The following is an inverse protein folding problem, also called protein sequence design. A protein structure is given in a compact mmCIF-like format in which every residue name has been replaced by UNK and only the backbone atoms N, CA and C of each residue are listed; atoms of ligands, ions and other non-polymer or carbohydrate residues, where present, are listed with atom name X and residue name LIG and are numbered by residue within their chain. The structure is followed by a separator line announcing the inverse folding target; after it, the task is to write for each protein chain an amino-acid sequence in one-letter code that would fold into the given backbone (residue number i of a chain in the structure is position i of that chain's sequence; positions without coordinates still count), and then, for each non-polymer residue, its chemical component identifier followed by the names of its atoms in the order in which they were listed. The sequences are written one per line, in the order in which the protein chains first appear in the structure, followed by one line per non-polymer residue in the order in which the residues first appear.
data_IF_316510313589
#
_entry.id   IF_316510313589
#
_cell.length_a   1.000
_cell.length_b   1.000
_cell.length_c   1.000
_cell.angle_alpha   90.00
_cell.angle_beta   90.00
_cell.angle_gamma   90.00
#
_symmetry.space_group_name_H-M   'P 1'
#
loop_
_entity.id
_entity.type
_entity.pdbx_description
1 polymer ?
#
# COMPACT_ATOMS: atom_id res chain seq x y z
N UNK A 1 -14.04 0.63 -33.51
CA UNK A 1 -13.42 -0.37 -33.92
C UNK A 1 -13.77 -1.96 -33.68
N UNK A 2 -14.11 -2.69 -34.59
CA UNK A 2 -14.29 -4.20 -33.97
C UNK A 2 -13.57 -4.68 -33.77
N UNK A 3 -13.75 -5.89 -33.12
CA UNK A 3 -13.12 -7.07 -32.41
C UNK A 3 -11.82 -7.66 -32.55
N UNK A 4 -12.03 -8.23 -33.96
CA UNK A 4 -11.11 -8.38 -34.67
C UNK A 4 -9.81 -7.48 -34.87
N UNK A 5 -9.69 -6.92 -35.30
CA UNK A 5 -8.94 -5.32 -35.08
C UNK A 5 -8.57 -5.03 -33.94
N UNK A 6 -9.26 -4.84 -32.74
CA UNK A 6 -8.88 -4.79 -31.70
C UNK A 6 -8.09 -5.70 -30.84
N UNK A 7 -7.91 -7.08 -31.02
CA UNK A 7 -7.10 -8.24 -31.00
C UNK A 7 -6.48 -8.09 -31.43
N UNK A 8 -5.93 -7.53 -32.94
CA UNK A 8 -4.55 -7.26 -33.39
C UNK A 8 -4.05 -6.74 -32.76
N UNK A 9 -4.29 -5.08 -32.79
CA UNK A 9 -3.78 -3.93 -31.66
C UNK A 9 -3.57 -4.52 -30.89
N UNK A 10 -3.89 -5.08 -29.63
CA UNK A 10 -3.53 -6.18 -28.31
C UNK A 10 -2.38 -6.74 -28.70
N UNK A 11 -2.40 -7.89 -29.28
CA UNK A 11 -1.13 -8.38 -29.93
C UNK A 11 0.37 -7.50 -29.86
N UNK A 12 -0.62 -6.56 -31.08
CA UNK A 12 0.81 -5.57 -31.29
C UNK A 12 1.78 -5.08 -30.31
N UNK A 13 0.42 -4.53 -29.47
CA UNK A 13 0.77 -3.87 -27.77
C UNK A 13 1.96 -4.77 -27.06
N UNK A 14 1.29 -5.70 -27.04
CA UNK A 14 1.93 -6.97 -26.00
C UNK A 14 3.46 -7.37 -26.67
N UNK A 15 3.82 -7.47 -28.07
CA UNK A 15 4.80 -8.22 -29.03
C UNK A 15 5.59 -6.54 -28.77
N UNK A 16 5.02 -5.23 -28.84
CA UNK A 16 6.10 -3.81 -28.59
C UNK A 16 6.42 -3.64 -27.05
N UNK A 17 5.56 -4.14 -26.42
CA UNK A 17 6.04 -4.08 -24.63
C UNK A 17 6.94 -4.40 -24.57
N UNK A 18 7.54 -5.85 -25.15
CA UNK A 18 8.92 -5.99 -24.59
C UNK A 18 10.42 -5.70 -25.39
N UNK A 19 9.85 -4.44 -26.11
CA UNK A 19 10.93 -3.76 -26.70
C UNK A 19 11.14 -2.20 -26.51
N UNK A 20 9.96 -1.75 -25.83
CA UNK A 20 10.21 -0.35 -25.43
C UNK A 20 10.50 -0.41 -24.28
N UNK A 21 11.71 0.35 -23.61
CA UNK A 21 11.90 0.70 -22.23
C UNK A 21 11.03 1.27 -21.77
N UNK A 22 11.02 1.45 -20.24
CA UNK A 22 9.86 2.16 -19.52
C UNK A 22 9.99 3.61 -20.30
N UNK A 23 10.25 4.23 -20.11
CA UNK A 23 10.67 5.77 -21.24
C UNK A 23 9.50 5.84 -22.53
N UNK A 24 9.35 5.12 -22.99
CA UNK A 24 8.33 5.26 -23.95
C UNK A 24 7.08 4.28 -24.00
N UNK A 25 6.72 3.71 -23.16
CA UNK A 25 5.66 3.38 -22.78
C UNK A 25 4.08 4.71 -22.77
N UNK A 26 4.61 5.51 -21.97
CA UNK A 26 3.57 6.60 -22.66
C UNK A 26 3.25 6.53 -23.94
N UNK A 27 4.02 6.85 -24.62
CA UNK A 27 3.85 7.17 -26.55
C UNK A 27 3.26 5.81 -26.69
N UNK A 28 3.77 4.52 -26.07
CA UNK A 28 3.17 3.49 -26.91
C UNK A 28 1.71 3.32 -26.92
N UNK A 29 1.03 3.53 -24.97
CA UNK A 29 -0.07 3.67 -24.99
C UNK A 29 -1.17 4.80 -25.85
N UNK A 30 -0.44 6.31 -25.79
CA UNK A 30 -0.78 7.66 -26.99
C UNK A 30 -1.22 6.36 -28.32
N UNK A 31 0.48 5.78 -28.87
CA UNK A 31 0.18 5.06 -30.42
C UNK A 31 -1.40 4.25 -29.90
N UNK A 32 -1.20 2.96 -29.44
CA UNK A 32 -2.68 2.48 -29.28
C UNK A 32 -3.89 2.72 -29.31
N UNK A 33 -4.22 4.29 -28.45
CA UNK A 33 -5.65 4.91 -28.23
C UNK A 33 -5.78 5.26 -29.49
N UNK A 34 -4.84 6.18 -30.17
CA UNK A 34 -5.10 6.85 -31.98
C UNK A 34 -5.51 5.99 -32.48
N UNK A 35 -4.94 4.60 -32.41
CA UNK A 35 -4.85 3.28 -33.09
C UNK A 35 -6.90 2.72 -33.02
N UNK A 36 -7.11 2.98 -31.85
CA UNK A 36 -8.79 2.81 -31.67
C UNK A 36 -9.80 3.56 -32.10
N UNK A 37 -9.35 5.05 -32.92
CA UNK A 37 -9.71 6.27 -32.98
C UNK A 37 -10.50 6.96 -31.92
N UNK A 38 -9.45 6.89 -31.05
CA UNK A 38 -9.19 7.66 -29.54
C UNK A 38 -7.98 9.22 -30.15
N UNK A 39 -8.84 10.26 -29.33
CA UNK A 39 -7.98 11.68 -29.38
C UNK A 39 -6.26 11.16 -28.81
N UNK A 40 -6.14 10.94 -27.86
CA UNK A 40 -5.10 10.15 -27.39
C UNK A 40 -4.86 9.94 -26.32
N UNK A 41 -3.92 9.40 -25.66
CA UNK A 41 -3.90 8.65 -23.90
C UNK A 41 -3.19 9.73 -23.18
N UNK A 42 -3.15 9.49 -21.91
CA UNK A 42 -2.67 10.12 -20.93
C UNK A 42 -2.51 9.27 -19.06
N UNK A 43 -0.78 8.92 -18.77
CA UNK A 43 -1.09 7.88 -17.97
C UNK A 43 -0.87 9.15 -16.77
N UNK A 44 -1.05 8.97 -15.80
CA UNK A 44 -0.80 9.41 -14.28
C UNK A 44 -0.54 8.66 -13.24
N UNK A 45 0.25 8.69 -12.36
CA UNK A 45 0.63 7.58 -11.34
C UNK A 45 0.45 8.18 -10.00
N UNK A 46 -0.20 7.75 -9.06
CA UNK A 46 -0.40 8.34 -7.63
C UNK A 46 1.20 8.05 -7.27
N UNK A 47 1.18 9.51 -6.70
CA UNK A 47 2.43 9.75 -5.34
C UNK A 47 2.58 8.79 -4.69
N UNK A 48 3.74 8.58 -3.92
CA UNK A 48 3.68 7.29 -2.60
C UNK A 48 3.06 8.15 -1.32
N UNK A 49 2.53 8.90 -1.32
CA UNK A 49 1.50 9.36 -0.41
C UNK A 49 -0.32 9.73 -0.99
N UNK A 50 -0.15 9.42 -2.37
CA UNK A 50 -1.46 9.05 -2.68
C UNK A 50 -2.18 10.12 -2.66
N UNK A 51 -1.80 11.35 -2.40
CA UNK A 51 -2.19 13.04 -2.48
C UNK A 51 -2.38 13.64 -4.11
N UNK A 52 -1.47 13.25 -4.93
CA UNK A 52 -1.35 13.59 -6.43
C UNK A 52 -1.68 12.37 -7.55
N UNK A 53 -1.66 12.64 -8.62
CA UNK A 53 -1.39 11.89 -9.76
C UNK A 53 -0.48 12.78 -10.65
N UNK A 54 0.33 12.49 -11.00
CA UNK A 54 1.71 12.68 -11.84
C UNK A 54 1.53 12.22 -12.96
N UNK A 55 1.49 13.24 -14.03
CA UNK A 55 1.82 12.37 -15.52
C UNK A 55 3.29 11.35 -15.70
N UNK A 56 2.87 10.62 -16.14
CA UNK A 56 4.09 10.19 -16.87
C UNK A 56 4.51 10.66 -18.12
N UNK A 57 5.55 10.92 -19.01
CA UNK A 57 6.64 10.77 -18.00
C UNK A 57 6.57 12.16 -16.93
N UNK A 58 7.00 11.96 -16.30
CA UNK A 58 7.24 13.43 -14.85
C UNK A 58 7.52 14.13 -15.52
N UNK A 59 6.91 15.48 -15.11
CA UNK A 59 7.22 16.86 -16.05
C UNK A 59 8.71 17.33 -15.23
N UNK A 60 9.69 18.08 -15.94
CA UNK A 60 10.54 18.83 -15.62
C UNK A 60 11.11 19.18 -14.30
N UNK A 61 12.07 18.92 -13.22
CA UNK A 61 11.93 19.12 -11.96
C UNK A 61 12.13 20.73 -11.65
N UNK A 62 11.65 21.67 -12.05
CA UNK A 62 11.28 22.89 -12.36
C UNK A 62 9.79 23.24 -11.86
N UNK A 63 10.37 24.04 -10.21
CA UNK A 63 8.96 24.91 -9.90
C UNK A 63 7.99 25.38 -10.90
N UNK A 64 6.80 24.88 -11.32
CA UNK A 64 5.87 25.32 -12.33
C UNK A 64 5.65 26.96 -11.76
N UNK A 65 6.23 27.51 -12.72
CA UNK A 65 5.85 29.39 -12.81
C UNK A 65 4.57 29.74 -11.78
N UNK A 66 3.44 29.49 -11.38
CA UNK A 66 2.82 29.55 -10.69
C UNK A 66 2.91 29.04 -9.65
N UNK A 67 3.63 28.46 -9.11
CA UNK A 67 4.07 27.40 -7.74
C UNK A 67 3.60 26.32 -7.10
N UNK A 68 2.28 25.88 -8.76
CA UNK A 68 1.64 24.43 -7.92
C UNK A 68 2.67 23.69 -7.90
N UNK A 69 2.16 22.28 -7.35
CA UNK A 69 2.34 21.22 -7.26
C UNK A 69 2.30 20.34 -7.88
N UNK A 70 3.07 19.73 -8.67
CA UNK A 70 3.05 18.73 -10.54
C UNK A 70 1.94 17.88 -9.98
N UNK A 71 1.12 17.67 -11.29
CA UNK A 71 -0.10 16.64 -10.96
C UNK A 71 -1.45 17.24 -10.52
N UNK A 72 -2.34 16.20 -10.93
CA UNK A 72 -3.73 16.46 -10.09
C UNK A 72 -4.24 16.17 -8.96
N UNK A 73 -4.86 17.14 -8.14
CA UNK A 73 -5.60 16.52 -6.50
C UNK A 73 -5.87 15.42 -6.81
N UNK A 74 -5.28 13.82 -5.96
CA UNK A 74 -6.82 13.26 -5.99
C UNK A 74 -7.75 13.55 -5.68
N UNK A 75 -8.16 14.80 -4.31
CA UNK A 75 -9.09 15.21 -3.61
C UNK A 75 -9.53 16.30 -4.87
N UNK A 76 -11.03 16.28 -4.99
CA UNK A 76 -11.55 17.04 -6.12
C UNK A 76 -11.76 17.06 -7.25
N UNK A 77 -10.92 16.44 -7.77
CA UNK A 77 -11.30 15.81 -9.56
C UNK A 77 -11.42 14.72 -9.97
N UNK A 78 -12.05 14.77 -11.16
CA UNK A 78 -12.43 13.62 -11.90
C UNK A 78 -11.21 12.63 -11.86
N UNK A 79 -9.87 12.54 -12.24
CA UNK A 79 -9.11 11.66 -12.29
C UNK A 79 -9.00 11.35 -10.69
N UNK A 80 -9.18 12.10 -9.64
CA UNK A 80 -9.01 11.72 -8.06
C UNK A 80 -10.12 10.62 -8.14
N UNK A 81 -11.37 10.92 -8.66
CA UNK A 81 -12.60 9.97 -8.29
C UNK A 81 -12.31 8.92 -8.76
N UNK A 82 -11.45 8.75 -10.19
CA UNK A 82 -11.45 7.26 -10.58
C UNK A 82 -10.33 6.77 -10.08
N UNK A 83 -9.37 7.05 -9.54
CA UNK A 83 -8.71 6.52 -8.63
C UNK A 83 -9.18 5.96 -7.42
N UNK A 84 -9.77 7.33 -6.58
CA UNK A 84 -10.17 7.01 -5.30
C UNK A 84 -11.26 5.44 -5.55
N UNK A 85 -12.54 5.21 -6.49
CA UNK A 85 -13.62 4.35 -6.40
C UNK A 85 -13.22 3.19 -7.25
N UNK A 86 -11.86 3.04 -7.64
CA UNK A 86 -11.48 2.23 -8.58
C UNK A 86 -12.50 1.80 -10.14
N UNK A 87 -13.24 3.24 -10.51
CA UNK A 87 -14.64 2.96 -11.68
C UNK A 87 -14.12 4.33 -12.49
N UNK A 88 -14.58 3.57 -13.70
CA UNK A 88 -14.61 4.60 -14.88
C UNK A 88 -15.07 6.06 -14.57
N UNK A 89 -14.67 7.30 -15.08
CA UNK A 89 -15.38 8.44 -15.11
C UNK A 89 -15.34 8.61 -16.64
N UNK A 90 -16.57 8.79 -17.41
CA UNK A 90 -16.60 9.78 -18.29
C UNK A 90 -16.84 10.89 -17.98
N UNK A 91 -16.04 11.85 -19.54
CA UNK A 91 -15.97 12.99 -18.89
C UNK A 91 -16.55 14.45 -20.10
N UNK A 92 -17.30 15.02 -20.28
CA UNK A 92 -17.85 15.69 -21.14
C UNK A 92 -17.31 17.31 -21.16
N UNK A 93 -17.83 18.10 -22.43
CA UNK A 93 -17.40 19.62 -22.35
C UNK A 93 -16.28 19.50 -23.12
N UNK A 94 -15.12 20.61 -22.94
CA UNK A 94 -14.58 21.00 -23.22
C UNK A 94 -13.26 19.84 -23.61
N UNK A 95 -13.39 18.55 -22.55
CA UNK A 95 -12.66 17.91 -22.43
C UNK A 95 -13.12 16.18 -22.35
N UNK A 96 -13.72 16.24 -23.51
CA UNK A 96 -14.20 14.96 -23.27
C UNK A 96 -13.54 13.61 -23.27
N UNK A 97 -14.04 12.23 -22.66
CA UNK A 97 -12.93 11.62 -22.88
C UNK A 97 -13.57 10.67 -21.98
N UNK A 98 -13.03 9.23 -21.12
CA UNK A 98 -12.56 9.04 -19.83
C UNK A 98 -11.40 8.67 -19.17
N UNK A 99 -11.53 9.08 -17.76
CA UNK A 99 -10.87 8.21 -16.63
C UNK A 99 -10.89 6.89 -16.07
N UNK A 100 -9.96 6.14 -16.50
CA UNK A 100 -9.95 4.78 -15.97
C UNK A 100 -8.64 4.38 -15.22
N UNK A 101 -9.37 3.66 -13.94
CA UNK A 101 -8.08 2.99 -12.79
C UNK A 101 -7.40 2.45 -13.56
N UNK A 102 -5.80 2.26 -13.13
CA UNK A 102 -4.81 2.01 -13.44
C UNK A 102 -4.42 0.72 -12.11
N UNK A 103 -4.53 -0.28 -11.99
CA UNK A 103 -4.55 -1.49 -11.54
C UNK A 103 -3.73 -2.38 -11.65
N UNK A 104 -3.21 -3.25 -10.57
CA UNK A 104 -2.54 -4.36 -10.80
C UNK A 104 -2.64 -5.30 -9.52
N UNK A 105 -3.98 -6.02 -9.83
CA UNK A 105 -4.67 -6.76 -9.31
C UNK A 105 -5.66 -5.93 -8.10
N UNK A 106 -5.59 -5.92 -6.59
CA UNK A 106 -6.39 -4.84 -5.84
C UNK A 106 -5.77 -3.81 -5.70
N UNK A 107 -4.22 -3.15 -6.30
CA UNK A 107 -3.63 -1.93 -5.98
C UNK A 107 -3.96 -1.21 -6.83
N UNK A 108 -3.50 0.13 -6.30
CA UNK A 108 -4.05 1.41 -7.01
C UNK A 108 -2.65 1.96 -7.70
N UNK A 109 -2.30 1.99 -8.87
CA UNK A 109 -1.16 2.69 -9.43
C UNK A 109 -1.46 4.01 -10.06
N UNK A 110 -2.79 4.04 -10.38
CA UNK A 110 -3.09 5.81 -10.81
C UNK A 110 -3.66 5.96 -11.66
N UNK A 111 -4.31 6.55 -12.90
CA UNK A 111 -5.23 6.49 -13.50
C UNK A 111 -4.59 6.53 -15.01
N UNK A 112 -5.37 6.32 -16.22
CA UNK A 112 -5.28 6.36 -17.63
C UNK A 112 -6.71 7.42 -17.82
N UNK A 113 -5.98 8.07 -18.91
CA UNK A 113 -6.88 8.97 -19.15
C UNK A 113 -6.85 8.96 -20.43
N UNK A 114 -8.06 8.61 -21.48
CA UNK A 114 -8.62 8.79 -23.04
C UNK A 114 -9.51 9.98 -23.78
N UNK A 115 -9.13 10.42 -24.29
CA UNK A 115 -9.42 11.70 -24.96
C UNK A 115 -10.37 11.42 -26.10
N UNK A 116 -11.60 11.48 -25.79
CA UNK A 116 -12.44 10.68 -27.14
C UNK A 116 -13.60 11.73 -27.34
N UNK A 117 -14.28 11.64 -28.33
CA UNK A 117 -15.39 12.62 -28.76
C UNK A 117 -16.68 12.23 -28.22
N UNK A 118 -16.94 10.72 -28.81
CA UNK A 118 -18.01 9.56 -28.18
C UNK A 118 -17.58 8.46 -27.59
N UNK A 119 -18.06 7.77 -26.82
CA UNK A 119 -18.04 6.45 -26.60
C UNK A 119 -19.24 5.56 -26.08
N UNK A 120 -19.16 4.53 -26.87
CA UNK A 120 -20.04 3.57 -26.96
C UNK A 120 -19.41 2.66 -25.91
N UNK A 121 -20.73 1.75 -25.61
CA UNK A 121 -20.08 0.74 -24.19
C UNK A 121 -19.01 -0.52 -24.99
N UNK A 122 -18.91 -0.54 -26.05
CA UNK A 122 -17.82 -1.36 -26.84
C UNK A 122 -16.67 -0.65 -26.85
N UNK A 123 -16.78 0.38 -27.11
CA UNK A 123 -15.58 1.22 -27.55
C UNK A 123 -14.98 1.70 -25.13
N UNK A 124 -16.02 2.22 -24.67
CA UNK A 124 -15.91 2.00 -23.65
C UNK A 124 -14.93 0.72 -22.95
N UNK A 125 -15.04 -0.89 -23.16
CA UNK A 125 -15.12 -2.09 -22.47
C UNK A 125 -13.74 -2.17 -23.55
N UNK A 126 -12.91 -1.75 -24.86
CA UNK A 126 -11.99 -2.27 -24.96
C UNK A 126 -10.85 -0.72 -24.25
N UNK A 127 -11.45 0.67 -24.37
CA UNK A 127 -11.01 1.28 -22.87
C UNK A 127 -10.29 0.69 -21.58
N UNK A 128 -11.02 0.00 -20.95
CA UNK A 128 -11.12 -0.35 -19.72
C UNK A 128 -9.81 -1.60 -20.11
N UNK A 129 -10.09 -2.67 -21.08
CA UNK A 129 -8.98 -3.35 -21.36
C UNK A 129 -7.61 -3.04 -21.88
N UNK A 130 -7.52 -1.52 -22.48
CA UNK A 130 -6.00 -0.85 -22.34
C UNK A 130 -5.63 -0.70 -21.15
N UNK A 131 -6.71 -0.10 -20.73
CA UNK A 131 -6.31 0.40 -19.28
C UNK A 131 -5.64 -0.79 -18.37
N UNK A 132 -6.12 -1.71 -18.04
CA UNK A 132 -5.75 -2.93 -17.50
C UNK A 132 -4.30 -3.56 -17.91
N UNK A 133 -4.38 -3.54 -19.39
CA UNK A 133 -2.92 -3.84 -19.72
C UNK A 133 -1.73 -2.89 -19.42
N UNK A 134 -2.42 -1.85 -19.30
CA UNK A 134 -1.23 -0.34 -19.12
C UNK A 134 -0.90 -0.63 -17.74
N UNK A 135 -1.93 -0.96 -17.12
CA UNK A 135 -1.44 -1.10 -15.10
C UNK A 135 -1.08 -2.60 -14.95
N UNK A 136 -0.54 -3.51 -16.20
CA UNK A 136 -0.15 -4.35 -16.12
C UNK A 136 1.65 -4.43 -16.43
N UNK A 137 1.73 -3.24 -17.37
CA UNK A 137 3.21 -2.93 -18.15
C UNK A 137 3.50 -2.08 -16.79
N UNK A 138 2.63 -1.08 -16.18
CA UNK A 138 4.00 -0.84 -15.54
C UNK A 138 4.22 -1.04 -14.47
N UNK A 139 3.55 -1.92 -13.96
CA UNK A 139 4.24 -2.79 -12.36
C UNK A 139 4.93 -3.79 -12.59
N UNK A 140 5.02 -4.29 -13.73
CA UNK A 140 6.04 -5.00 -14.29
C UNK A 140 7.56 -4.14 -14.55
N UNK A 141 7.47 -3.07 -15.28
CA UNK A 141 8.65 -2.26 -15.30
C UNK A 141 8.79 -1.58 -14.07
N UNK A 142 7.90 -1.26 -12.89
CA UNK A 142 8.49 0.01 -12.19
C UNK A 142 9.35 -0.55 -10.97
N UNK A 143 9.70 -2.26 -10.85
CA UNK A 143 10.71 -2.07 -10.26
C UNK A 143 12.22 -1.85 -10.82
N UNK A 144 12.80 -1.62 -11.95
CA UNK A 144 13.75 -1.76 -12.81
C UNK A 144 13.96 0.18 -13.18
N UNK A 145 12.36 0.75 -13.09
CA UNK A 145 12.72 2.21 -13.90
C UNK A 145 12.48 3.35 -12.95
N UNK A 146 13.97 3.98 -12.79
CA UNK A 146 13.59 5.30 -12.51
C UNK A 146 13.25 6.38 -12.79
N UNK A 147 12.71 6.25 -13.62
CA UNK A 147 11.21 7.33 -14.65
C UNK A 147 10.15 7.21 -13.80
N UNK A 148 9.34 5.37 -13.72
CA UNK A 148 8.38 5.47 -13.11
C UNK A 148 8.53 5.89 -11.56
N UNK A 149 9.60 5.56 -10.78
CA UNK A 149 9.79 6.19 -9.76
C UNK A 149 9.80 7.58 -8.95
N UNK A 150 10.45 8.26 -10.43
CA UNK A 150 10.60 9.81 -10.19
C UNK A 150 9.43 9.77 -10.19
N UNK A 151 8.76 9.61 -11.52
CA UNK A 151 7.26 9.82 -11.55
C UNK A 151 5.63 9.83 -10.21
N UNK A 152 6.36 8.71 -9.21
CA UNK A 152 5.54 8.70 -8.19
C UNK A 152 6.08 9.62 -6.95
N UNK A 153 6.47 10.48 -6.97
CA UNK A 153 7.74 11.36 -5.89
C UNK A 153 7.06 13.01 -6.26
N UNK A 154 6.65 13.62 -5.31
CA UNK A 154 6.43 15.03 -5.58
C UNK A 154 7.86 15.86 -4.61
N UNK A 155 8.12 15.00 -3.84
CA UNK A 155 9.55 15.31 -2.86
C UNK A 155 11.02 14.02 -3.00
N UNK A 156 12.45 14.78 -2.70
CA UNK A 156 13.58 13.90 -2.30
C UNK A 156 12.86 12.98 -1.63
N UNK A 157 13.14 11.46 -1.49
CA UNK A 157 13.41 10.75 -0.13
C UNK A 157 14.33 10.58 0.22
N UNK A 158 14.31 10.06 1.48
CA UNK A 158 15.46 10.11 2.69
C UNK A 158 16.36 8.39 2.44
N UNK A 159 17.57 8.74 2.52
CA UNK A 159 18.36 7.39 2.26
C UNK A 159 17.78 6.08 2.81
N UNK A 160 16.79 6.26 4.18
CA UNK A 160 16.16 5.65 4.93
C UNK A 160 14.84 5.10 4.09
N UNK A 161 14.21 6.02 3.90
CA UNK A 161 13.25 5.96 2.94
C UNK A 161 13.51 4.46 1.67
N UNK A 162 14.68 5.36 1.02
CA UNK A 162 15.11 4.05 -0.43
C UNK A 162 15.06 3.01 0.56
N UNK A 163 16.18 2.73 1.52
CA UNK A 163 16.26 1.35 2.01
C UNK A 163 14.70 0.65 2.52
N UNK A 164 13.93 1.29 3.04
CA UNK A 164 12.79 0.87 3.56
C UNK A 164 11.95 0.27 1.95
N UNK A 165 11.26 1.30 1.63
CA UNK A 165 10.55 0.95 0.07
C UNK A 165 11.24 0.18 -0.46
N UNK A 166 12.82 -0.29 -0.49
CA UNK A 166 13.22 -1.32 -1.76
C UNK A 166 12.95 -2.28 -0.65
N UNK A 167 12.39 -2.80 0.34
CA UNK A 167 12.10 -4.09 1.16
C UNK A 167 10.52 -4.30 1.22
N UNK A 168 9.81 -3.13 0.83
CA UNK A 168 8.40 -3.53 1.41
C UNK A 168 7.80 -4.09 0.24
N UNK A 169 6.87 -4.40 0.49
CA UNK A 169 5.74 -5.16 -0.56
C UNK A 169 4.84 -3.84 -1.44
N UNK A 170 4.00 -4.08 -2.44
CA UNK A 170 3.22 -3.36 -2.14
C UNK A 170 2.36 -2.98 -1.49
N UNK A 171 1.80 -1.91 -1.66
CA UNK A 171 1.04 -1.24 -0.30
C UNK A 171 -0.97 -1.71 -0.24
N UNK A 172 -1.02 -2.89 -1.41
CA UNK A 172 -2.10 -3.14 -1.38
C UNK A 172 -2.33 -4.63 -1.72
N UNK A 173 -2.83 -6.01 -1.29
CA UNK A 173 -2.80 -7.40 -1.97
C UNK A 173 -4.21 -7.97 -1.68
N UNK A 174 -4.42 -9.08 -2.83
CA UNK A 174 -5.60 -9.44 -2.47
C UNK A 174 -6.28 -10.49 -3.26
N UNK A 175 -6.80 -11.47 -2.85
CA UNK A 175 -7.72 -12.10 -3.76
C UNK A 175 -9.25 -12.22 -3.77
N UNK A 176 -10.08 -13.41 -3.94
CA UNK A 176 -11.61 -13.01 -3.94
C UNK A 176 -11.53 -13.50 -2.12
N UNK A 177 -10.53 -13.88 -1.43
CA UNK A 177 -10.86 -14.45 0.09
C UNK A 177 -10.21 -13.36 1.08
N UNK A 178 -9.15 -12.70 0.74
CA UNK A 178 -8.88 -11.93 1.52
C UNK A 178 -8.68 -10.80 0.60
N UNK A 179 -8.40 -9.11 1.25
CA UNK A 179 -7.73 -8.16 1.35
C UNK A 179 -6.72 -7.65 2.06
N UNK A 180 -5.77 -7.52 1.85
CA UNK A 180 -4.80 -6.59 3.04
C UNK A 180 -3.97 -5.24 2.57
N UNK A 181 -4.29 -4.10 3.13
CA UNK A 181 -3.53 -2.93 2.45
C UNK A 181 -2.90 -2.42 3.78
N UNK A 182 -1.66 -1.61 3.84
CA UNK A 182 -1.33 -1.26 4.13
C UNK A 182 -1.26 0.73 3.82
N UNK A 183 -0.54 1.34 4.95
CA UNK A 183 -0.22 2.91 4.50
C UNK A 183 0.76 3.03 5.74
N UNK A 184 1.73 4.02 5.30
CA UNK A 184 3.51 4.36 5.94
C UNK A 184 3.63 6.26 6.33
N UNK A 185 3.24 6.46 7.29
CA UNK A 185 3.96 8.37 6.96
C UNK A 185 5.34 8.08 8.36
N UNK A 186 5.57 9.07 8.00
CA UNK A 186 6.47 9.61 6.60
C UNK A 186 7.14 9.64 5.31
N UNK A 187 6.03 9.17 4.51
CA UNK A 187 6.20 8.62 3.40
C UNK A 187 7.79 8.70 2.87
N UNK A 188 8.26 10.00 2.87
CA UNK A 188 9.57 10.33 2.56
C UNK A 188 10.77 10.38 3.07
N UNK A 189 10.82 9.88 4.52
CA UNK A 189 11.55 10.10 5.87
C UNK A 189 11.20 9.15 6.89
N UNK A 190 11.02 7.76 6.28
CA UNK A 190 11.10 7.13 7.13
C UNK A 190 12.20 7.07 8.66
N UNK A 191 11.30 6.71 9.98
CA UNK A 191 12.26 5.85 10.82
C UNK A 191 12.70 4.89 10.74
N UNK A 192 11.96 3.82 11.51
CA UNK A 192 12.12 2.60 11.88
C UNK A 192 10.76 2.16 11.23
N UNK A 193 9.42 2.11 10.94
CA UNK A 193 8.00 1.10 10.74
C UNK A 193 8.97 0.39 9.20
N UNK A 194 8.15 -0.49 9.30
CA UNK A 194 7.46 -1.03 8.10
C UNK A 194 6.39 -2.33 8.01
N UNK A 195 5.77 -3.26 7.23
CA UNK A 195 5.16 -4.18 7.19
C UNK A 195 5.16 -5.01 5.95
N UNK A 196 4.49 -6.27 6.22
CA UNK A 196 5.04 -6.95 5.42
C UNK A 196 3.65 -8.01 4.96
N UNK A 197 3.18 -7.93 4.10
CA UNK A 197 2.45 -8.97 3.68
C UNK A 197 2.27 -9.61 1.91
N UNK A 198 2.14 -11.11 2.57
CA UNK A 198 2.04 -11.96 1.46
C UNK A 198 0.80 -12.75 1.25
N UNK A 199 -0.18 -13.02 0.03
CA UNK A 199 -1.42 -14.24 -0.15
C UNK A 199 -0.28 -15.21 -0.57
N UNK A 200 -0.89 -16.66 -0.32
CA UNK A 200 -0.69 -17.99 -0.60
C UNK A 200 -2.63 -18.52 -0.91
N UNK A 201 -2.52 -19.84 -1.34
CA UNK A 201 -3.52 -20.30 -1.85
C UNK A 201 -4.50 -20.35 -0.59
N UNK A 202 -4.11 -20.49 0.62
CA UNK A 202 -4.60 -20.66 2.03
C UNK A 202 -4.35 -20.13 2.42
N UNK A 203 -3.66 -19.23 2.52
CA UNK A 203 -3.16 -17.97 3.92
C UNK A 203 -2.65 -16.59 3.72
N UNK A 204 -3.36 -15.88 4.24
CA UNK A 204 -2.54 -14.08 4.35
C UNK A 204 -1.84 -14.15 5.52
N UNK A 205 -0.44 -14.18 5.39
CA UNK A 205 0.48 -13.61 5.89
C UNK A 205 0.52 -11.73 6.31
N UNK A 206 0.49 -11.82 7.35
CA UNK A 206 0.60 -9.86 7.31
C UNK A 206 1.63 -9.78 8.82
N UNK A 207 2.87 -8.92 8.72
CA UNK A 207 3.34 -8.29 9.76
C UNK A 207 3.52 -6.63 9.49
N UNK A 208 3.36 -6.02 10.81
CA UNK A 208 3.98 -4.58 11.44
C UNK A 208 4.52 -4.73 12.36
N UNK A 209 5.75 -4.02 11.43
CA UNK A 209 7.32 -4.12 12.64
C UNK A 209 7.72 -2.31 12.72
N UNK A 210 7.92 -1.78 14.21
CA UNK A 210 8.23 -0.69 14.46
C UNK A 210 9.52 -1.04 15.29
N UNK A 211 10.70 -0.47 14.49
CA UNK A 211 12.05 -0.54 15.17
C UNK A 211 12.34 0.80 15.58
N UNK A 212 13.07 0.26 16.88
CA UNK A 212 13.04 2.09 17.99
C UNK A 212 14.18 3.09 17.32
N UNK A 213 13.94 4.18 17.09
CA UNK A 213 14.32 5.10 16.58
C UNK A 213 14.35 5.62 15.15
N UNK A 214 14.81 6.67 14.90
CA UNK A 214 14.93 7.54 13.41
C UNK A 214 16.14 7.42 12.54
N UNK A 215 16.41 6.96 13.07
CA UNK A 215 17.88 6.52 12.03
C UNK A 215 18.29 5.29 11.01
N UNK A 216 19.41 6.13 10.38
CA UNK A 216 19.21 4.67 9.36
C UNK A 216 19.62 3.05 10.41
N UNK A 217 20.01 3.02 11.13
CA UNK A 217 19.91 2.00 11.75
C UNK A 217 18.67 1.32 12.26
N UNK A 218 17.74 2.27 12.47
CA UNK A 218 16.14 1.75 12.92
C UNK A 218 15.25 0.95 11.28
N UNK A 219 15.82 2.19 9.84
CA UNK A 219 15.41 1.40 8.91
C UNK A 219 15.99 0.08 8.49
N UNK A 220 17.31 -0.15 8.84
CA UNK A 220 18.18 -1.49 8.97
C UNK A 220 17.76 -2.75 9.63
N UNK A 221 17.05 -2.46 10.99
CA UNK A 221 16.50 -3.31 11.53
C UNK A 221 15.08 -3.72 11.21
N UNK A 222 14.35 -2.79 10.32
CA UNK A 222 13.26 -3.13 9.89
C UNK A 222 12.97 -3.91 8.87
N UNK A 223 14.51 -3.48 8.01
CA UNK A 223 14.96 -4.87 7.19
C UNK A 223 15.41 -5.95 7.20
N UNK A 224 16.42 -6.29 8.30
CA UNK A 224 16.38 -7.23 8.79
C UNK A 224 15.29 -8.22 9.17
N UNK A 225 14.68 -7.18 9.79
CA UNK A 225 13.21 -8.29 10.46
C UNK A 225 12.30 -9.01 9.53
N UNK A 226 12.33 -8.23 8.06
CA UNK A 226 11.54 -8.23 7.28
C UNK A 226 12.34 -9.88 6.40
N UNK A 227 13.55 -9.54 6.15
CA UNK A 227 14.01 -10.29 5.78
C UNK A 227 14.04 -11.57 6.19
N UNK A 228 14.46 -11.94 7.98
CA UNK A 228 14.18 -12.87 8.41
C UNK A 228 12.87 -13.82 8.44
N UNK A 229 12.19 -12.35 8.49
CA UNK A 229 10.22 -13.26 8.10
C UNK A 229 10.09 -13.76 7.39
N UNK A 230 10.61 -13.37 6.24
CA UNK A 230 10.67 -14.20 4.81
C UNK A 230 11.33 -15.00 4.44
N UNK A 231 12.73 -15.17 5.08
CA UNK A 231 13.44 -16.18 4.82
C UNK A 231 12.81 -17.41 5.42
N UNK A 232 12.21 -17.40 6.36
CA UNK A 232 12.00 -18.69 7.44
C UNK A 232 11.16 -18.83 7.10
N UNK A 233 9.87 -18.14 6.96
CA UNK A 233 8.03 -18.48 6.60
C UNK A 233 8.79 -19.41 5.03
N UNK A 234 9.12 -18.97 4.09
CA UNK A 234 9.82 -19.23 2.57
C UNK A 234 10.33 -20.77 2.74
N UNK A 235 11.39 -21.25 4.07
CA UNK A 235 11.56 -22.40 4.81
C UNK A 235 10.48 -23.27 5.44
N UNK A 236 9.47 -23.26 5.36
CA UNK A 236 8.42 -23.50 5.72
C UNK A 236 8.15 -23.38 7.42
N UNK A 237 8.96 -22.87 8.08
CA UNK A 237 8.90 -22.10 9.66
C UNK A 237 7.16 -21.68 9.58
N UNK A 238 7.07 -21.36 10.73
CA UNK A 238 6.05 -21.10 11.93
C UNK A 238 5.84 -19.33 12.00
N UNK A 239 5.49 -18.94 12.84
CA UNK A 239 5.17 -17.80 13.54
C UNK A 239 6.80 -17.56 15.04
N UNK A 240 6.57 -19.11 15.48
CA UNK A 240 7.08 -18.56 16.45
C UNK A 240 8.96 -19.01 15.96
N UNK A 241 9.02 -19.97 14.64
CA UNK A 241 10.29 -19.72 14.23
C UNK A 241 10.60 -18.04 13.59
N UNK A 242 10.08 -17.52 12.70
CA UNK A 242 10.05 -16.49 12.61
C UNK A 242 10.33 -15.27 13.80
N UNK A 243 9.80 -14.95 14.72
CA UNK A 243 10.12 -14.76 15.87
C UNK A 243 11.53 -14.94 16.32
N UNK A 244 12.13 -16.11 16.44
CA UNK A 244 13.73 -16.73 16.95
C UNK A 244 14.37 -16.13 15.75
N UNK A 245 14.36 -16.41 14.70
CA UNK A 245 15.13 -15.93 13.64
C UNK A 245 15.31 -14.69 13.39
N UNK A 246 14.10 -13.84 13.84
CA UNK A 246 14.53 -12.18 13.91
C UNK A 246 15.14 -11.75 14.83
N UNK A 247 14.76 -12.42 16.18
CA UNK A 247 15.70 -12.06 17.55
C UNK A 247 17.19 -12.40 17.49
N UNK A 248 17.10 -13.50 16.92
CA UNK A 248 18.82 -13.87 16.45
C UNK A 248 19.31 -13.06 15.16
N UNK A 249 18.56 -12.86 14.14
CA UNK A 249 19.44 -11.53 13.62
C UNK A 249 19.80 -10.66 13.62
N UNK A 250 18.92 -10.21 14.40
CA UNK A 250 18.97 -8.72 15.68
C UNK A 250 19.81 -8.90 16.47
N UNK A 251 20.41 -9.66 17.43
CA UNK A 251 21.28 -9.85 18.24
C UNK A 251 22.62 -9.96 17.56
N UNK A 252 22.78 -10.72 16.53
CA UNK A 252 23.62 -10.58 15.71
C UNK A 252 24.47 -9.86 14.82
N UNK A 253 23.62 -9.05 14.08
CA UNK A 253 24.10 -8.31 13.38
C UNK A 253 24.00 -6.76 13.73
N UNK A 254 22.54 -6.29 14.89
CA UNK A 254 22.45 -4.85 15.61
C UNK A 254 22.30 -5.01 16.67
N UNK A 255 23.51 -5.39 17.32
CA UNK A 255 23.13 -5.78 19.11
C UNK A 255 22.71 -4.23 19.57
N UNK A 256 22.31 -4.36 20.97
CA UNK A 256 21.57 -2.84 21.15
C UNK A 256 20.00 -2.04 20.23
N UNK A 257 19.61 -2.98 19.08
CA UNK A 257 18.18 -2.78 18.73
C UNK A 257 17.11 -3.01 18.95
N UNK A 258 15.92 -2.71 18.98
CA UNK A 258 15.06 -3.28 19.66
C UNK A 258 14.12 -2.81 18.44
N UNK A 259 13.10 -4.04 18.15
CA UNK A 259 11.81 -3.67 17.72
C UNK A 259 10.72 -4.33 18.19
N UNK A 260 9.11 -3.43 17.75
CA UNK A 260 8.26 -4.39 18.61
C UNK A 260 7.45 -4.78 17.39
N UNK A 261 6.61 -5.81 16.77
CA UNK A 261 6.10 -6.24 15.98
C UNK A 261 4.77 -6.72 15.91
N UNK A 262 4.02 -7.21 15.03
CA UNK A 262 3.11 -8.21 15.26
C UNK A 262 3.08 -9.00 13.95
N UNK A 263 3.08 -10.06 13.87
CA UNK A 263 3.45 -11.26 12.75
C UNK A 263 2.14 -12.20 13.33
N UNK A 264 1.26 -12.34 11.88
CA UNK A 264 -0.17 -13.15 11.88
C UNK A 264 -0.12 -13.95 10.94
N UNK A 265 -0.83 -15.10 10.53
CA UNK A 265 -0.88 -15.52 9.73
C UNK A 265 -2.65 -16.29 9.76
N UNK A 266 -3.27 -15.68 8.77
CA UNK A 266 -5.14 -16.18 8.70
C UNK A 266 -5.23 -17.15 7.46
N UNK A 267 -5.83 -18.16 8.07
CA UNK A 267 -5.96 -19.61 7.58
C UNK A 267 -7.46 -19.23 6.55
N UNK A 268 -7.27 -18.73 5.21
CA UNK A 268 -8.31 -18.01 4.35
C UNK A 268 -9.21 -19.22 3.90
N UNK A 269 -9.49 -20.28 4.39
CA UNK A 269 -10.87 -21.73 4.39
C UNK A 269 -11.14 -21.81 5.18
N UNK A 270 -10.56 -21.52 6.72
CA UNK A 270 -11.12 -21.77 8.30
C UNK A 270 -11.42 -20.74 8.79
N UNK A 271 -11.01 -19.31 8.53
CA UNK A 271 -10.67 -18.04 9.13
C UNK A 271 -10.20 -17.94 10.73
N UNK A 272 -9.20 -18.86 10.66
CA UNK A 272 -8.45 -18.98 12.30
C UNK A 272 -7.69 -18.26 11.80
N UNK A 273 -7.31 -17.25 12.56
CA UNK A 273 -6.17 -16.33 12.84
C UNK A 273 -4.95 -16.76 13.98
N UNK A 274 -4.34 -17.14 13.46
CA UNK A 274 -3.02 -17.20 13.97
C UNK A 274 -2.18 -15.89 14.29
N UNK A 275 -1.12 -15.19 15.63
CA UNK A 275 -0.57 -14.46 15.85
C UNK A 275 0.36 -14.29 17.33
N UNK A 276 1.45 -13.73 16.68
CA UNK A 276 2.44 -13.11 17.89
C UNK A 276 2.62 -11.70 18.08
N UNK A 277 2.17 -11.30 18.97
CA UNK A 277 2.75 -9.83 19.39
C UNK A 277 3.90 -9.45 20.46
N UNK A 278 5.10 -9.02 20.02
CA UNK A 278 6.30 -8.85 20.18
C UNK A 278 6.39 -7.48 20.52
N UNK A 279 5.47 -7.03 21.91
CA UNK A 279 5.64 -5.89 22.50
C UNK A 279 5.09 -4.37 21.55
N UNK A 280 4.03 -5.34 20.74
CA UNK A 280 3.53 -3.99 19.83
C UNK A 280 2.00 -3.72 20.48
N UNK A 281 1.68 -2.29 20.26
CA UNK A 281 -0.01 -2.43 20.10
C UNK A 281 -0.58 -2.95 19.55
N UNK A 282 -1.88 -3.89 20.63
CA UNK A 282 -2.62 -4.89 20.18
C UNK A 282 -3.80 -4.65 18.62
N UNK A 283 -3.45 -5.76 17.77
CA UNK A 283 -4.47 -5.57 16.60
C UNK A 283 -5.83 -5.31 17.20
N UNK A 284 -6.77 -5.05 16.78
CA UNK A 284 -8.34 -4.80 17.07
C UNK A 284 -8.78 -5.41 15.87
N UNK A 285 -10.04 -5.77 16.18
CA UNK A 285 -11.18 -7.06 14.88
C UNK A 285 -12.52 -5.82 15.44
N UNK A 286 -12.40 -5.48 13.86
CA UNK A 286 -13.57 -4.78 13.59
C UNK A 286 -14.68 -5.95 12.85
N UNK A 287 -15.88 -5.94 13.25
CA UNK A 287 -17.07 -7.08 12.93
C UNK A 287 -18.03 -6.03 12.67
N UNK A 288 -18.83 -5.74 11.73
CA UNK A 288 -20.15 -5.38 11.50
C UNK A 288 -20.37 -3.91 11.94
N UNK A 289 -18.97 -3.24 11.58
CA UNK A 289 -18.40 -1.80 11.31
C UNK A 289 -18.42 -1.77 13.17
N UNK A 290 -17.90 -2.30 14.13
CA UNK A 290 -17.74 -2.22 15.60
C UNK A 290 -16.68 -2.98 16.29
N UNK A 291 -15.48 -2.45 16.64
CA UNK A 291 -14.75 -2.87 17.32
C UNK A 291 -15.42 -3.90 18.10
N UNK A 292 -14.47 -5.08 18.20
CA UNK A 292 -14.84 -6.25 19.38
C UNK A 292 -14.26 -6.10 20.63
N UNK A 293 -14.46 -5.75 21.59
CA UNK A 293 -13.35 -5.24 22.84
C UNK A 293 -12.80 -6.56 22.96
N UNK A 294 -11.61 -6.20 23.10
CA UNK A 294 -10.57 -7.32 23.99
C UNK A 294 -10.33 -8.56 22.81
N UNK A 295 -10.93 -8.69 21.45
CA UNK A 295 -10.60 -9.57 20.59
C UNK A 295 -9.31 -10.50 20.48
N UNK A 296 -8.51 -9.76 20.49
CA UNK A 296 -6.81 -9.88 20.36
C UNK A 296 -5.87 -9.69 21.42
N UNK A 297 -6.08 -8.63 22.24
CA UNK A 297 -5.70 -8.59 23.69
C UNK A 297 -4.97 -9.89 24.80
N UNK A 298 -3.74 -9.80 24.63
CA UNK A 298 -3.02 -10.81 25.34
C UNK A 298 -2.34 -9.96 26.14
N UNK A 299 -2.00 -10.80 27.19
CA UNK A 299 -0.54 -10.53 28.17
C UNK A 299 0.44 -10.33 27.02
N UNK A 300 1.50 -9.09 27.80
CA UNK A 300 2.38 -8.45 26.74
C UNK A 300 3.84 -9.15 26.54
N UNK A 301 4.31 -9.40 25.55
CA UNK A 301 5.36 -10.43 25.16
C UNK A 301 6.71 -9.05 24.93
N UNK A 302 7.73 -9.68 25.09
CA UNK A 302 8.88 -8.38 25.04
C UNK A 302 9.23 -8.04 23.65
N UNK A 303 9.73 -6.78 23.40
CA UNK A 303 10.25 -6.55 21.83
C UNK A 303 11.36 -7.90 21.68
N UNK A 304 11.56 -7.59 20.38
CA UNK A 304 13.04 -8.38 19.82
C UNK A 304 13.98 -7.71 19.72
N UNK A 305 15.07 -8.68 20.00
CA UNK A 305 16.09 -7.79 19.93
C UNK A 305 16.80 -7.56 21.46
N UNK A 306 16.04 -7.87 22.43
CA UNK A 306 15.95 -7.42 23.70
C UNK A 306 16.88 -9.03 24.46
N UNK A 307 17.48 -10.21 23.61
CA UNK A 307 17.64 -11.31 24.03
C UNK A 307 19.55 -10.61 24.60
N UNK A 308 19.43 -10.77 25.84
CA UNK A 308 20.75 -10.84 26.64
C UNK A 308 21.81 -11.85 26.67
N UNK A 309 22.48 -11.35 25.93
CA UNK A 309 23.57 -12.89 25.76
C UNK A 309 23.14 -14.23 26.37
N UNK A 310 23.19 -13.82 27.90
CA UNK A 310 23.24 -15.13 28.89
C UNK A 310 21.63 -15.28 29.38
N UNK A 311 20.77 -14.89 29.25
CA UNK A 311 19.38 -15.48 29.08
C UNK A 311 19.01 -16.40 28.26
N UNK A 312 18.33 -18.01 28.68
CA UNK A 312 17.23 -18.39 27.45
C UNK A 312 16.48 -17.88 26.92
N UNK A 313 16.67 -17.98 25.90
CA UNK A 313 15.11 -17.65 25.03
C UNK A 313 14.31 -18.25 25.25
N UNK A 314 13.19 -17.14 25.68
CA UNK A 314 12.02 -17.39 26.30
C UNK A 314 10.94 -17.50 24.67
N UNK A 315 10.70 -18.74 24.67
CA UNK A 315 9.86 -19.03 23.11
C UNK A 315 8.65 -17.84 23.22
N UNK A 316 8.37 -17.62 21.89
CA UNK A 316 6.77 -16.70 21.73
C UNK A 316 5.38 -17.20 22.26
N UNK A 317 4.77 -17.36 22.39
CA UNK A 317 3.65 -17.93 22.92
C UNK A 317 2.84 -17.44 21.47
N UNK A 318 2.75 -18.10 20.93
CA UNK A 318 1.29 -18.00 19.89
C UNK A 318 -0.14 -17.85 20.17
N UNK A 319 -0.96 -17.26 19.73
CA UNK A 319 -2.22 -17.03 19.95
C UNK A 319 -3.47 -17.64 18.91
N UNK A 320 -4.27 -17.84 18.48
CA UNK A 320 -4.92 -18.21 17.98
C UNK A 320 -6.87 -17.38 17.96
N UNK A 321 -7.44 -17.17 17.27
CA UNK A 321 -8.53 -16.40 17.32
C UNK A 321 -9.39 -17.21 16.14
N UNK A 322 -10.90 -17.29 16.31
CA UNK A 322 -11.92 -17.61 15.27
C UNK A 322 -12.36 -16.48 14.84
N UNK A 323 -11.92 -15.58 13.31
CA UNK A 323 -12.50 -14.65 12.77
C UNK A 323 -14.17 -15.37 12.36
N UNK A 324 -14.94 -14.05 12.27
CA UNK A 324 -16.52 -14.39 10.98
C UNK A 324 -16.00 -13.73 9.84
N UNK A 325 -17.05 -14.34 8.87
CA UNK A 325 -16.48 -13.66 7.32
C UNK A 325 -17.04 -11.88 7.69
N UNK A 326 -16.07 -11.38 6.65
CA UNK A 326 -16.39 -9.71 7.08
C UNK A 326 -15.79 -9.40 8.03
N UNK A 327 -14.97 -10.07 8.94
CA UNK A 327 -14.22 -9.19 9.92
C UNK A 327 -12.78 -8.73 9.46
N UNK A 328 -12.58 -7.45 10.07
CA UNK A 328 -11.34 -7.21 9.45
C UNK A 328 -10.57 -7.01 10.64
N UNK A 329 -8.80 -7.08 10.20
CA UNK A 329 -8.03 -7.36 10.97
C UNK A 329 -7.60 -5.54 11.40
N UNK A 330 -7.02 -4.82 12.08
CA UNK A 330 -6.77 -3.72 12.41
C UNK A 330 -5.71 -3.70 13.05
N UNK A 331 -4.22 -3.37 12.33
CA UNK A 331 -2.76 -3.51 13.07
C UNK A 331 -2.55 -1.94 12.86
N UNK A 332 -1.71 -1.76 14.14
CA UNK A 332 -0.99 -0.26 13.95
C UNK A 332 0.12 0.13 15.08
N UNK A 333 0.82 0.99 14.74
CA UNK A 333 1.88 1.56 15.45
C UNK A 333 1.76 2.30 16.25
N UNK A 334 2.19 2.96 17.38
CA UNK A 334 1.83 3.68 18.75
C UNK A 334 1.67 5.33 17.68
N UNK A 335 2.65 5.35 16.90
CA UNK A 335 2.92 7.11 15.76
C UNK A 335 1.68 7.49 15.12
N UNK A 336 0.17 6.58 14.91
CA UNK A 336 -0.73 6.73 14.57
C UNK A 336 -1.90 7.16 16.25
N UNK A 337 -1.58 6.52 17.25
CA UNK A 337 -1.97 6.65 18.43
C UNK A 337 -1.74 8.04 19.00
N UNK A 338 -0.66 8.07 19.25
CA UNK A 338 0.63 9.22 20.03
C UNK A 338 0.49 10.38 19.14
N UNK A 339 0.09 10.17 17.43
CA UNK A 339 -0.15 11.43 16.90
C UNK A 339 -0.30 12.70 17.48
N UNK A 340 0.14 13.54 17.80
CA UNK A 340 -0.91 15.09 18.58
C UNK A 340 -0.76 16.56 17.77
N UNK A 341 -1.63 16.65 17.92
CA UNK A 341 -2.04 18.32 17.44
C UNK A 341 -1.34 19.29 18.10
N UNK A 342 -1.20 20.43 17.79
CA UNK A 342 -0.82 21.28 18.00
C UNK A 342 -0.54 21.93 19.33
N UNK A 343 -2.27 21.73 19.93
CA UNK A 343 -2.88 21.85 21.61
C UNK A 343 -2.24 20.17 22.16
N UNK A 344 -0.97 19.31 21.62
CA UNK A 344 -0.83 18.56 22.26
C UNK A 344 -2.57 17.33 22.72
N UNK A 345 -2.72 17.28 22.16
CA UNK A 345 -4.33 16.64 22.16
C UNK A 345 -3.65 15.21 20.98
N UNK A 346 -3.71 14.00 21.81
CA UNK A 346 -3.86 13.15 20.93
C UNK A 346 -4.93 12.77 20.30
N UNK A 347 -4.48 11.78 18.86
CA UNK A 347 -5.28 11.50 18.27
C UNK A 347 -5.98 10.43 18.28
N UNK A 348 -5.47 9.18 19.05
CA UNK A 348 -6.05 8.38 20.07
C UNK A 348 -6.52 6.83 19.05
N UNK A 349 -6.66 6.37 19.64
CA UNK A 349 -7.50 4.76 19.12
C UNK A 349 -8.53 5.30 19.01
N UNK A 350 -9.95 5.44 19.76
CA UNK A 350 -11.16 6.46 19.16
C UNK A 350 -11.48 6.75 18.06
N UNK A 351 -10.25 7.69 17.47
CA UNK A 351 -10.58 8.39 16.09
C UNK A 351 -10.22 7.32 14.99
N UNK A 352 -9.02 6.90 15.27
CA UNK A 352 -8.52 5.69 14.58
C UNK A 352 -9.75 4.77 13.92
N UNK A 353 -10.35 4.24 14.99
CA UNK A 353 -11.27 3.07 14.88
C UNK A 353 -12.55 4.30 14.11
N UNK A 354 -13.08 5.37 14.68
CA UNK A 354 -14.26 5.61 13.82
C UNK A 354 -13.99 6.38 12.91
N UNK A 355 -12.71 6.73 12.37
CA UNK A 355 -12.39 6.32 10.99
C UNK A 355 -12.80 6.13 10.04
N UNK A 356 -12.08 4.19 10.70
CA UNK A 356 -11.75 3.36 9.48
C UNK A 356 -13.20 2.62 9.43
N UNK A 357 -14.19 2.82 10.43
CA UNK A 357 -15.36 2.06 10.17
C UNK A 357 -16.01 3.53 9.54
N UNK A 358 -16.09 4.33 9.60
CA UNK A 358 -16.77 4.88 8.61
C UNK A 358 -17.05 5.09 7.61
N UNK A 359 -15.42 4.88 6.90
CA UNK A 359 -15.24 4.77 5.70
C UNK A 359 -15.92 3.14 5.23
N UNK A 360 -15.32 2.41 6.02
CA UNK A 360 -15.70 0.78 5.30
C UNK A 360 -17.22 0.92 5.64
N UNK A 361 -17.75 1.50 6.13
CA UNK A 361 -19.76 1.70 6.23
C UNK A 361 -19.98 2.60 4.94
N UNK A 362 -19.24 3.70 4.50
CA UNK A 362 -19.58 3.99 3.19
C UNK A 362 -19.43 2.98 2.21
N UNK A 363 -18.71 1.82 2.22
CA UNK A 363 -18.43 0.74 0.84
C UNK A 363 -17.23 1.42 0.48
N UNK A 364 -16.77 2.15 0.83
CA UNK A 364 -15.24 2.32 0.52
C UNK A 364 -14.15 1.18 0.44
N UNK A 365 -13.43 1.05 -0.22
CA UNK A 365 -12.49 -0.27 -0.23
C UNK A 365 -11.47 0.17 0.81
N UNK A 366 -10.41 -0.83 1.56
CA UNK A 366 -9.64 -0.49 2.73
C UNK A 366 -8.45 0.57 1.92
N UNK A 367 -7.80 0.36 0.82
CA UNK A 367 -6.80 1.40 0.50
C UNK A 367 -6.97 2.66 0.49
N UNK A 368 -8.80 2.36 0.19
CA UNK A 368 -9.06 4.28 0.30
C UNK A 368 -9.35 4.79 1.65
N UNK A 369 -9.96 3.84 2.76
CA UNK A 369 -10.24 4.26 4.19
C UNK A 369 -9.02 4.47 4.68
N UNK A 370 -7.80 3.39 4.86
CA UNK A 370 -6.34 3.91 5.44
C UNK A 370 -5.81 5.19 4.13
N UNK A 371 -6.21 5.19 3.40
CA UNK A 371 -5.70 6.94 3.08
C UNK A 371 -6.45 8.11 3.47
N UNK A 372 -8.10 8.01 3.87
CA UNK A 372 -7.93 9.03 4.29
C UNK A 372 -7.76 8.59 5.67
N UNK A 373 -7.87 8.03 6.12
CA UNK A 373 -6.91 8.10 7.84
C UNK A 373 -6.03 8.51 8.07
N UNK A 374 -4.94 8.28 7.22
CA UNK A 374 -3.48 9.14 6.77
C UNK A 374 -3.70 10.58 7.02
N UNK A 375 -4.29 10.83 5.91
CA UNK A 375 -4.85 12.31 5.72
C UNK A 375 -5.49 12.82 6.76
N UNK A 376 -6.41 12.45 7.81
CA UNK A 376 -7.10 12.61 8.85
C UNK A 376 -5.65 12.63 9.93
N UNK A 377 -4.97 11.75 10.19
CA UNK A 377 -3.41 11.94 10.49
C UNK A 377 -2.66 13.28 10.54
N UNK A 378 -2.30 13.47 9.58
CA UNK A 378 -1.73 14.45 8.64
C UNK A 378 -2.16 16.13 9.38
N UNK A 379 -3.39 16.09 8.88
CA UNK A 379 -4.35 17.36 9.25
C UNK A 379 -4.31 17.65 10.98
N UNK A 380 -4.35 16.55 11.55
CA UNK A 380 -4.84 16.64 13.05
C UNK A 380 -2.89 17.19 13.70
N UNK A 381 -1.80 16.85 12.98
CA UNK A 381 -0.56 16.81 13.26
C UNK A 381 -0.73 18.66 12.55
N UNK A 382 -0.76 19.02 11.68
CA UNK A 382 -0.65 20.43 10.69
C UNK A 382 0.80 19.95 9.83
N UNK A 383 0.44 18.42 9.40
CA UNK A 383 1.64 18.24 8.24
C UNK A 383 2.66 17.56 9.34
N UNK A 384 3.50 17.32 10.35
CA UNK A 384 4.31 17.63 11.14
C UNK A 384 4.10 15.91 11.93
N UNK A 385 4.55 14.92 11.51
CA UNK A 385 4.47 13.91 12.10
C UNK A 385 5.77 13.85 13.10
N UNK A 386 5.57 12.81 14.44
CA UNK A 386 7.16 13.27 15.16
C UNK A 386 7.65 11.87 14.87
N UNK A 387 7.12 10.63 15.13
CA UNK A 387 6.78 9.42 14.64
C UNK A 387 6.27 8.89 13.67
N UNK A 388 7.28 7.60 13.11
CA UNK A 388 6.24 6.56 12.40
C UNK A 388 4.87 6.38 12.31
N UNK A 389 4.02 6.55 11.37
CA UNK A 389 2.51 5.84 11.49
C UNK A 389 2.00 5.21 10.36
N UNK A 390 2.46 4.01 10.93
CA UNK A 390 1.98 2.68 9.98
C UNK A 390 0.73 1.85 10.40
N UNK A 391 -0.28 1.58 9.37
CA UNK A 391 -1.41 1.10 9.80
C UNK A 391 -1.70 -0.03 8.58
N UNK A 392 -2.34 -1.41 8.93
CA UNK A 392 -2.37 -2.60 7.90
C UNK A 392 -3.90 -2.80 8.57
N UNK A 393 -4.95 -3.07 7.17
CA UNK A 393 -5.95 -3.72 7.55
C UNK A 393 -6.03 -4.55 6.74
N UNK A 394 -6.31 -5.68 7.47
CA UNK A 394 -6.40 -7.03 6.61
C UNK A 394 -7.94 -7.31 6.91
N UNK A 395 -8.99 -7.54 5.48
CA UNK A 395 -10.14 -8.19 5.34
C UNK A 395 -10.73 -9.44 5.03
N UNK A 396 -11.31 -10.74 5.86
CA UNK A 396 -11.45 -11.93 5.32
C UNK A 396 -12.85 -11.93 4.70
N UNK A 397 -13.39 -12.33 3.45
CA UNK A 397 -14.25 -12.03 2.68
C UNK A 397 -14.09 -13.46 1.76
N UNK A 398 -14.34 -14.61 2.07
CA UNK A 398 -14.28 -15.40 1.60
C UNK A 398 -15.67 -15.93 0.46
#
# INVERSE_FOLDING_TARGET
MDDADFGRLMRTLLRDSHRVGPDGLPALIDAAARSMDLLGAEIFLADVQQTRLIPLPPPAPTRAPDGREPGLPVEGTLAGWAYRTGSPRLTTGSEPGVWLPLAHGVERLGVLRLAARALDPAALEQCEALASLTGQFLASVSGFSDTILRGTRIRPMSLQGELAWAFMPPRTIGSREATSSAALEPAYRIGGDAFDHTLTADTLHVAVIDAMGHDLASGLCAAVALAGCRSTRRDGGNLADITAAVDEALGTWLPGRLLTAVFADLDLVSGVLTWVNRGHPAPLVIRHQHVVPDALQRPAQLPLGIGRRDTPHTPSVIHRAQLERGDRILIHTDGVTDARSPAGELFGEERLIDTVVRATAAGEAAPEALRRLIRDILDHQHGRLTDDATILLAEWHP
#
